data_IF_505382072838
#
_entry.id   IF_505382072838
#
_cell.length_a   1.000
_cell.length_b   1.000
_cell.length_c   1.000
_cell.angle_alpha   90.00
_cell.angle_beta   90.00
_cell.angle_gamma   90.00
#
_symmetry.space_group_name_H-M   'P 1'
#
loop_
_entity.id
_entity.type
_entity.pdbx_description
1 polymer ?
#
# COMPACT_ATOMS: atom_id res chain seq x y z
N UNK A 1 5.58 3.25 1.83
CA UNK A 1 5.07 4.39 2.74
C UNK A 1 4.51 3.50 4.39
N UNK A 2 4.62 4.13 5.26
CA UNK A 2 3.68 3.53 6.57
C UNK A 2 2.90 4.66 6.96
N UNK A 3 1.87 4.18 7.18
CA UNK A 3 0.87 4.79 7.79
C UNK A 3 0.28 4.21 9.03
N UNK A 4 -0.13 5.00 9.81
CA UNK A 4 -0.14 4.55 11.23
C UNK A 4 -1.71 4.60 11.81
N UNK A 5 -2.57 3.93 12.49
CA UNK A 5 -3.81 4.31 12.81
C UNK A 5 -4.95 4.15 11.64
N UNK A 6 -4.58 3.79 10.30
CA UNK A 6 -5.67 4.11 9.96
C UNK A 6 -6.47 3.04 9.75
N UNK A 7 -8.05 3.06 9.82
CA UNK A 7 -9.65 2.50 9.96
C UNK A 7 -9.80 1.62 8.83
N UNK A 8 -9.19 2.72 7.61
CA UNK A 8 -9.84 2.66 6.16
C UNK A 8 -8.61 2.90 5.06
N UNK A 9 -8.68 2.41 3.92
CA UNK A 9 -7.28 2.95 3.01
C UNK A 9 -8.48 2.68 1.43
N UNK A 10 -8.31 4.01 0.90
CA UNK A 10 -9.26 3.96 -0.64
C UNK A 10 -8.11 3.78 -1.62
N UNK A 11 -8.24 2.79 -2.76
CA UNK A 11 -7.59 3.05 -3.84
C UNK A 11 -7.79 4.52 -4.73
N UNK A 12 -7.13 3.63 -5.87
CA UNK A 12 -7.00 4.90 -7.02
C UNK A 12 -8.31 4.44 -7.68
N UNK A 13 -8.31 3.61 -7.68
CA UNK A 13 -9.82 2.82 -8.48
C UNK A 13 -10.79 2.82 -7.46
N UNK A 14 -11.14 3.91 -6.51
CA UNK A 14 -12.47 4.18 -5.37
C UNK A 14 -12.09 3.11 -4.33
N UNK A 15 -11.82 1.45 -4.64
CA UNK A 15 -12.13 0.88 -3.46
C UNK A 15 -11.75 1.34 -2.55
N UNK A 16 -12.79 0.65 -1.03
CA UNK A 16 -12.20 0.93 -0.01
C UNK A 16 -11.99 -0.64 0.75
N UNK A 17 -10.72 -0.27 1.31
CA UNK A 17 -9.75 -1.33 2.42
C UNK A 17 -10.20 -1.11 3.43
N UNK A 18 -11.03 -1.60 4.16
CA UNK A 18 -10.40 -2.16 5.73
C UNK A 18 -9.57 -2.06 5.88
N UNK A 19 -8.59 -1.76 7.17
CA UNK A 19 -7.46 -1.97 7.73
C UNK A 19 -7.64 -2.01 9.24
N UNK A 20 -7.04 -3.19 10.00
CA UNK A 20 -7.11 -3.46 11.27
C UNK A 20 -5.93 -3.21 11.83
N UNK A 21 -4.81 -3.27 10.91
CA UNK A 21 -3.35 -3.32 11.36
C UNK A 21 -2.55 -1.39 11.91
N UNK A 22 -2.67 -1.86 13.48
CA UNK A 22 -1.58 -0.47 13.73
C UNK A 22 -0.73 -0.03 12.51
N UNK A 23 -0.26 -0.60 11.90
CA UNK A 23 0.60 0.01 10.91
C UNK A 23 0.24 -0.59 8.70
N UNK A 24 0.06 0.40 8.48
CA UNK A 24 -0.25 0.08 7.03
C UNK A 24 0.81 -0.43 6.23
N UNK A 25 1.35 -0.66 5.09
CA UNK A 25 1.96 -0.03 4.34
C UNK A 25 1.51 -0.41 2.91
N UNK A 26 1.64 1.16 2.11
CA UNK A 26 1.07 1.53 1.04
C UNK A 26 2.33 1.68 0.13
N UNK A 27 2.07 1.07 -1.34
CA UNK A 27 3.17 1.53 -2.39
C UNK A 27 2.95 2.47 -2.62
N UNK A 28 4.78 2.95 -3.49
CA UNK A 28 4.66 4.16 -3.74
C UNK A 28 5.12 4.13 -5.25
N UNK A 29 5.42 3.04 -6.21
CA UNK A 29 6.30 2.94 -7.00
C UNK A 29 5.19 1.99 -8.30
N UNK A 30 4.05 1.87 -7.90
CA UNK A 30 3.21 1.82 -8.62
C UNK A 30 3.27 0.13 -9.40
N UNK A 31 4.16 -1.11 -8.73
CA UNK A 31 4.86 -2.21 -8.98
C UNK A 31 4.38 -3.17 -8.19
N UNK A 32 3.66 -2.72 -7.11
CA UNK A 32 2.94 -4.06 -6.05
C UNK A 32 1.74 -4.40 -7.18
N UNK A 33 1.80 -5.88 -6.66
CA UNK A 33 0.55 -6.87 -7.44
C UNK A 33 -0.41 -6.77 -6.20
N UNK A 34 -0.28 -6.35 -5.13
CA UNK A 34 -1.26 -5.73 -4.04
C UNK A 34 -1.80 -4.53 -4.14
N UNK A 35 -1.88 -3.59 -5.20
CA UNK A 35 -2.18 -1.86 -4.93
C UNK A 35 -3.71 -2.21 -4.39
N UNK A 36 -3.27 -1.43 -3.35
CA UNK A 36 -2.72 -0.12 -2.88
C UNK A 36 -1.92 -0.67 -1.69
N UNK A 37 -1.51 -1.61 -1.18
CA UNK A 37 -0.70 -2.02 -0.20
C UNK A 37 0.82 -2.12 -0.82
N UNK A 38 1.81 -2.23 -0.31
CA UNK A 38 2.66 -2.47 -0.49
C UNK A 38 3.18 -3.97 -0.53
N UNK A 39 3.82 -4.44 -1.52
CA UNK A 39 4.17 -6.06 -1.19
C UNK A 39 5.90 -6.64 -1.03
N UNK A 40 6.67 -5.48 -1.33
CA UNK A 40 7.99 -5.55 -1.06
C UNK A 40 8.63 -5.47 -2.72
N UNK A 41 7.57 -5.69 -3.34
CA UNK A 41 7.85 -5.44 -5.14
C UNK A 41 9.56 -4.10 -5.36
N UNK A 42 9.65 -3.26 -4.65
CA UNK A 42 10.11 -2.18 -4.60
C UNK A 42 11.60 -2.68 -4.69
N UNK A 43 11.67 -3.66 -3.58
CA UNK A 43 12.96 -4.07 -3.07
C UNK A 43 13.77 -4.99 -4.02
N UNK A 44 13.14 -5.18 -4.95
CA UNK A 44 13.62 -6.11 -6.50
C UNK A 44 13.53 -5.41 -7.98
N UNK A 45 12.95 -4.22 -7.35
CA UNK A 45 13.16 -3.62 -9.00
C UNK A 45 14.09 -2.51 -8.85
N UNK A 46 14.72 -2.16 -9.82
CA UNK A 46 15.29 -0.35 -10.16
C UNK A 46 14.45 0.84 -9.34
N UNK A 47 15.11 1.70 -8.50
CA UNK A 47 14.10 2.64 -8.10
C UNK A 47 14.18 3.70 -9.74
N UNK A 48 12.91 4.21 -9.75
CA UNK A 48 13.16 5.14 -10.59
C UNK A 48 12.75 6.80 -10.01
#
# INVERSE_FOLDING_TARGET
MLLRGATSVQGVDGTVHDVRRPVVALCRCDKSSRLPFCDGTHKVIPRR
#
